data_IF_482651216415
#
_entry.id   IF_482651216415
#
_cell.length_a   1.000
_cell.length_b   1.000
_cell.length_c   1.000
_cell.angle_alpha   90.00
_cell.angle_beta   90.00
_cell.angle_gamma   90.00
#
_symmetry.space_group_name_H-M   'P 1'
#
loop_
_entity.id
_entity.type
_entity.pdbx_description
1 polymer ?
#
# COMPACT_ATOMS: atom_id res chain seq x y z
N UNK A 1 -7.29 10.93 -7.52
CA UNK A 1 -6.10 10.66 -6.27
C UNK A 1 -4.82 10.67 -7.24
N UNK A 2 -4.15 11.17 -6.57
CA UNK A 2 -2.62 11.57 -7.33
C UNK A 2 -1.59 10.33 -7.34
N UNK A 3 -0.90 10.03 -8.55
CA UNK A 3 0.43 9.12 -8.35
C UNK A 3 1.30 9.73 -7.26
N UNK A 4 1.14 8.43 -6.29
CA UNK A 4 2.27 8.39 -4.89
C UNK A 4 1.69 9.15 -4.23
N UNK A 5 0.01 9.10 -3.63
CA UNK A 5 -0.51 9.71 -2.25
C UNK A 5 -0.45 8.28 -1.38
N UNK A 6 -0.59 8.69 -0.45
CA UNK A 6 -1.38 7.73 0.72
C UNK A 6 -1.98 6.65 0.05
N UNK A 7 -3.45 7.07 -0.53
CA UNK A 7 -4.24 6.10 -0.89
C UNK A 7 -4.04 5.80 -2.75
N UNK A 8 -3.23 6.05 -2.69
CA UNK A 8 -2.91 5.67 -4.90
C UNK A 8 -1.69 4.25 -4.27
N UNK A 9 -1.20 4.27 -3.06
CA UNK A 9 -0.64 3.22 -2.86
C UNK A 9 -1.07 2.39 -2.16
N UNK A 10 -2.33 2.35 -1.18
CA UNK A 10 -3.61 1.72 -1.18
C UNK A 10 -4.14 1.23 -2.04
N UNK A 11 -4.14 1.44 -2.88
CA UNK A 11 -5.23 0.75 -4.49
C UNK A 11 -4.23 0.01 -4.68
N UNK A 12 -3.44 0.30 -5.24
CA UNK A 12 -2.32 -0.90 -6.23
C UNK A 12 -1.87 -1.88 -5.28
N UNK A 13 -1.51 -1.87 -3.73
CA UNK A 13 -1.45 -2.55 -3.12
C UNK A 13 -2.80 -3.84 -3.23
N UNK A 14 -4.07 -3.08 -2.87
CA UNK A 14 -5.30 -3.81 -3.13
C UNK A 14 -5.60 -4.65 -4.53
N UNK A 15 -4.84 -4.23 -5.40
CA UNK A 15 -4.87 -4.54 -6.79
C UNK A 15 -4.10 -5.50 -6.94
N UNK A 16 -2.94 -5.72 -6.24
CA UNK A 16 -2.04 -6.47 -6.10
C UNK A 16 -2.62 -7.70 -4.84
N UNK A 17 -3.51 -7.58 -4.75
CA UNK A 17 -3.73 -8.63 -3.87
C UNK A 17 -3.76 -8.17 -2.25
N UNK A 18 -2.74 -7.92 -1.69
CA UNK A 18 -2.41 -7.14 -0.61
C UNK A 18 -3.20 -6.24 0.12
N UNK A 19 -3.98 -6.48 0.94
CA UNK A 19 -5.35 -5.91 1.78
C UNK A 19 -4.31 -5.97 3.34
N UNK A 20 -3.65 -6.89 3.61
CA UNK A 20 -3.25 -6.94 4.81
C UNK A 20 -1.31 -6.65 5.10
N UNK A 21 -0.78 -6.33 5.74
CA UNK A 21 0.42 -6.50 6.45
C UNK A 21 0.80 -6.57 8.12
N UNK A 22 1.74 -7.35 8.28
CA UNK A 22 2.20 -7.48 9.83
C UNK A 22 0.68 -7.31 11.00
N UNK A 23 0.02 -8.19 10.16
CA UNK A 23 -1.85 -8.78 10.72
C UNK A 23 -2.89 -7.03 11.02
N UNK A 24 -2.31 -5.78 10.37
CA UNK A 24 -3.42 -4.72 9.74
C UNK A 24 -3.36 -4.69 8.35
N UNK A 25 -4.36 -3.89 8.25
CA UNK A 25 -5.31 -3.15 7.15
C UNK A 25 -3.78 -2.15 6.40
N UNK A 26 -3.59 -2.62 5.06
CA UNK A 26 -2.40 -1.39 4.71
C UNK A 26 -2.99 -0.17 4.73
N UNK A 27 -3.88 0.26 4.92
CA UNK A 27 -4.70 1.66 5.10
C UNK A 27 -4.12 2.21 6.37
N UNK A 28 -4.19 1.67 7.33
CA UNK A 28 -3.31 2.12 8.22
C UNK A 28 -2.19 2.64 8.69
N UNK A 29 -1.02 2.06 7.56
CA UNK A 29 0.10 2.36 7.63
C UNK A 29 0.92 3.91 6.97
N UNK A 30 1.33 4.59 7.42
CA UNK A 30 2.16 5.47 6.43
C UNK A 30 2.43 5.69 4.91
N UNK A 31 2.11 6.55 4.39
CA UNK A 31 2.55 6.68 2.57
C UNK A 31 4.37 5.84 2.39
N UNK A 32 5.23 6.32 3.18
CA UNK A 32 6.44 5.46 2.91
C UNK A 32 6.22 3.87 3.28
N UNK A 33 5.46 3.96 4.12
CA UNK A 33 5.40 1.80 4.40
C UNK A 33 4.85 1.56 3.12
N UNK A 34 3.79 2.08 2.65
CA UNK A 34 3.34 1.86 1.22
C UNK A 34 3.73 1.77 -0.10
N UNK A 35 4.84 2.66 0.04
CA UNK A 35 6.13 2.39 -0.91
C UNK A 35 6.63 1.72 -1.08
N UNK A 36 7.19 1.25 0.31
CA UNK A 36 8.01 0.15 0.17
C UNK A 36 7.42 -1.39 -0.04
N UNK A 37 6.36 -1.55 0.53
CA UNK A 37 5.51 -2.53 0.42
C UNK A 37 5.14 -2.47 -0.88
N UNK A 38 4.76 -2.10 -1.78
CA UNK A 38 4.24 -2.32 -3.18
C UNK A 38 5.75 -2.65 -4.06
N UNK A 39 7.07 -1.82 -3.52
CA UNK A 39 8.21 -1.97 -3.94
C UNK A 39 8.31 -3.51 -4.29
N UNK A 40 8.65 -4.17 -2.90
CA UNK A 40 8.17 -5.60 -2.72
C UNK A 40 7.63 -6.51 -2.96
N UNK A 41 6.31 -5.67 -3.33
CA UNK A 41 4.79 -7.07 -4.07
C UNK A 41 5.41 -7.01 -5.79
N UNK A 42 6.48 -6.33 -6.38
CA UNK A 42 6.90 -5.99 -7.14
C UNK A 42 7.63 -7.40 -8.15
#
# INVERSE_FOLDING_TARGET
>A
MHIGSKGWYVQELKKAGVRHYEERYVESYKKHVLANLLERTK
#
